data_IF_756971044594
#
_entry.id   IF_756971044594
#
_cell.length_a   1.000
_cell.length_b   1.000
_cell.length_c   1.000
_cell.angle_alpha   90.00
_cell.angle_beta   90.00
_cell.angle_gamma   90.00
#
_symmetry.space_group_name_H-M   'P 1'
#
loop_
_entity.id
_entity.type
_entity.pdbx_description
1 polymer ?
#
# COMPACT_ATOMS: atom_id res chain seq x y z
N UNK A 1 12.50 -9.83 4.57
CA UNK A 1 11.31 -9.04 4.05
C UNK A 1 9.89 -9.68 3.41
N UNK A 2 8.98 -9.49 3.96
CA UNK A 2 7.85 -10.71 3.05
C UNK A 2 7.09 -9.82 2.02
N UNK A 3 6.85 -10.53 1.29
CA UNK A 3 6.42 -10.06 -0.32
C UNK A 3 5.04 -9.58 -0.15
N UNK A 4 4.56 -8.24 -0.70
CA UNK A 4 3.40 -8.36 -0.86
C UNK A 4 3.39 -7.56 -2.02
N UNK A 5 2.21 -7.88 -2.76
CA UNK A 5 2.48 -7.99 -4.27
C UNK A 5 1.17 -7.06 -4.66
N UNK A 6 1.16 -5.50 -4.81
CA UNK A 6 -0.12 -4.66 -5.15
C UNK A 6 -0.82 -4.88 -6.09
N UNK A 7 -2.15 -4.72 -6.35
CA UNK A 7 -2.76 -5.13 -7.43
C UNK A 7 -2.80 -5.08 -8.68
N UNK A 8 -1.73 -3.72 -9.34
CA UNK A 8 -1.03 -4.03 -10.39
C UNK A 8 0.26 -4.85 -10.59
N UNK A 9 0.84 -5.31 -9.81
CA UNK A 9 1.62 -6.34 -10.23
C UNK A 9 1.88 -7.54 -9.19
N UNK A 10 0.53 -7.98 -9.54
CA UNK A 10 0.68 -9.88 -9.46
C UNK A 10 1.12 -10.56 -10.25
N UNK A 11 2.18 -11.64 -9.50
CA UNK A 11 3.14 -12.41 -9.85
C UNK A 11 2.43 -13.40 -11.02
N UNK A 12 2.93 -14.07 -12.09
CA UNK A 12 2.70 -15.56 -13.14
C UNK A 12 1.77 -16.19 -12.17
N UNK A 13 0.61 -16.48 -12.28
CA UNK A 13 0.01 -17.69 -12.31
C UNK A 13 0.76 -19.09 -11.48
N UNK A 14 1.81 -19.10 -12.54
CA UNK A 14 2.74 -20.15 -12.62
C UNK A 14 3.53 -20.27 -10.94
N UNK A 15 3.81 -19.00 -10.76
CA UNK A 15 4.82 -18.83 -9.64
C UNK A 15 3.93 -18.85 -8.21
N UNK A 16 5.10 -20.20 -7.95
CA UNK A 16 4.86 -20.83 -6.53
C UNK A 16 4.89 -19.86 -5.43
N UNK A 17 4.00 -19.76 -4.67
CA UNK A 17 4.05 -18.89 -3.38
C UNK A 17 4.65 -19.21 -2.17
N UNK A 18 5.29 -18.61 -1.31
CA UNK A 18 5.92 -18.74 -0.22
C UNK A 18 4.42 -18.39 1.13
N UNK A 19 4.50 -18.87 2.03
CA UNK A 19 3.58 -18.37 3.48
C UNK A 19 3.70 -17.19 3.49
N UNK A 20 5.37 -16.42 3.31
CA UNK A 20 5.80 -15.24 3.44
C UNK A 20 5.14 -14.12 2.74
N UNK A 21 4.06 -14.83 1.28
CA UNK A 21 4.21 -13.43 0.66
C UNK A 21 2.07 -12.96 0.33
N UNK A 22 2.07 -11.53 0.30
CA UNK A 22 0.71 -11.53 0.21
C UNK A 22 0.48 -10.78 -0.91
N UNK A 23 -0.66 -11.20 -1.19
CA UNK A 23 -1.58 -10.44 -2.93
C UNK A 23 -2.85 -9.51 -2.18
N UNK A 24 -2.67 -8.42 -2.85
CA UNK A 24 -4.03 -7.72 -2.49
C UNK A 24 -4.86 -7.80 -3.96
N UNK A 25 -5.90 -7.82 -3.41
CA UNK A 25 -6.91 -8.40 -4.35
C UNK A 25 -7.72 -7.09 -4.83
N UNK A 26 -8.14 -6.82 -5.67
CA UNK A 26 -8.99 -5.66 -6.05
C UNK A 26 -10.77 -5.74 -5.71
N UNK A 27 -11.29 -6.92 -5.66
CA UNK A 27 -12.47 -7.66 -6.49
C UNK A 27 -12.35 -9.00 -5.55
N UNK A 28 -13.45 -9.32 -5.03
CA UNK A 28 -13.76 -10.73 -5.02
C UNK A 28 -13.59 -11.64 -6.39
N UNK A 29 -13.03 -12.58 -5.75
CA UNK A 29 -12.98 -13.88 -6.48
C UNK A 29 -11.52 -14.82 -6.99
N UNK A 30 -11.51 -16.02 -7.86
CA UNK A 30 -10.69 -16.83 -8.09
C UNK A 30 -9.23 -16.26 -8.24
N UNK A 31 -8.33 -15.99 -6.88
CA UNK A 31 -6.92 -15.75 -7.23
C UNK A 31 -6.12 -16.20 -5.56
N UNK A 32 -5.84 -17.54 -5.90
CA UNK A 32 -4.83 -17.60 -4.55
C UNK A 32 -5.60 -18.18 -3.49
N UNK A 33 -4.61 -19.07 -2.76
CA UNK A 33 -4.89 -19.77 -1.00
C UNK A 33 -5.51 -18.47 -0.39
N UNK A 34 -6.57 -18.64 0.13
CA UNK A 34 -7.45 -18.33 1.57
C UNK A 34 -6.54 -17.50 1.94
N UNK A 35 -5.41 -18.17 2.50
CA UNK A 35 -4.10 -17.68 3.71
C UNK A 35 -3.02 -16.87 2.83
N UNK A 36 -3.37 -16.37 1.62
CA UNK A 36 -1.87 -15.03 0.96
C UNK A 36 -3.04 -14.12 0.10
N UNK A 37 -4.31 -13.92 0.53
CA UNK A 37 -4.85 -12.69 0.20
C UNK A 37 -5.64 -11.48 1.30
N UNK A 38 -5.14 -10.63 0.79
CA UNK A 38 -6.06 -9.29 1.39
C UNK A 38 -6.68 -8.54 0.22
N UNK A 39 -8.02 -8.35 0.84
CA UNK A 39 -9.09 -7.55 0.68
C UNK A 39 -8.36 -5.76 0.54
N UNK A 40 -8.03 -5.26 -0.72
CA UNK A 40 -8.54 -4.05 -0.72
C UNK A 40 -9.25 -3.40 -0.46
N UNK A 41 -9.28 -2.35 0.27
CA UNK A 41 -10.40 -0.86 0.79
C UNK A 41 -9.92 -0.02 0.23
N UNK A 42 -10.36 0.74 -0.49
CA UNK A 42 -9.93 2.40 -0.72
C UNK A 42 -10.34 3.54 0.20
N UNK A 43 -9.91 3.79 1.37
CA UNK A 43 -10.29 4.66 2.19
C UNK A 43 -10.38 6.36 1.86
N UNK A 44 -9.91 6.41 0.22
CA UNK A 44 -10.21 7.72 -0.13
C UNK A 44 -9.64 8.88 0.77
N UNK A 45 -8.66 8.71 1.09
CA UNK A 45 -8.00 9.64 2.22
C UNK A 45 -8.71 10.35 3.51
N UNK A 46 -9.55 9.13 3.73
CA UNK A 46 -10.45 9.21 4.78
C UNK A 46 -11.95 9.95 4.93
N UNK A 47 -12.25 10.12 3.73
CA UNK A 47 -13.33 10.37 2.56
C UNK A 47 -14.59 9.76 3.07
N UNK A 48 -13.73 8.23 2.75
CA UNK A 48 -14.79 7.04 2.18
C UNK A 48 -15.80 6.91 3.21
N UNK A 49 -17.33 6.64 3.36
CA UNK A 49 -18.05 6.67 4.45
C UNK A 49 -17.79 5.20 5.18
N UNK A 50 -18.06 5.66 6.32
CA UNK A 50 -18.03 4.01 7.55
C UNK A 50 -18.55 3.77 6.87
N UNK A 51 -20.02 3.33 6.69
CA UNK A 51 -21.10 2.97 6.31
C UNK A 51 -20.06 1.75 4.65
N UNK A 52 -19.70 2.59 4.06
CA UNK A 52 -19.40 1.73 2.55
C UNK A 52 -18.19 1.47 2.70
N UNK A 53 -17.27 1.89 3.91
CA UNK A 53 -15.76 0.54 4.21
C UNK A 53 -16.38 -0.37 4.87
N UNK A 54 -17.50 -0.62 5.78
CA UNK A 54 -18.17 -1.66 6.49
C UNK A 54 -18.34 -2.78 5.34
N UNK A 55 -19.40 -2.11 4.59
CA UNK A 55 -20.27 -2.82 3.65
C UNK A 55 -18.82 -3.72 2.73
N UNK A 56 -17.85 -2.97 2.24
CA UNK A 56 -16.54 -3.11 1.98
C UNK A 56 -16.04 -4.40 2.66
N UNK A 57 -16.15 -4.38 3.30
CA UNK A 57 -15.32 -5.11 4.73
C UNK A 57 -16.35 -6.72 5.09
N UNK A 58 -17.32 -6.72 4.75
CA UNK A 58 -18.40 -7.51 5.06
C UNK A 58 -18.47 -8.30 3.46
N UNK A 59 -18.27 -7.66 2.16
CA UNK A 59 -17.92 -8.35 1.14
C UNK A 59 -16.46 -9.52 1.43
N UNK A 60 -15.65 -8.52 1.53
CA UNK A 60 -14.17 -9.14 1.54
C UNK A 60 -14.54 -10.49 2.94
N UNK A 61 -15.06 -10.81 3.55
CA UNK A 61 -15.35 -11.41 5.03
C UNK A 61 -16.55 -12.95 3.90
N UNK A 62 -16.97 -12.04 3.14
CA UNK A 62 -17.92 -13.27 2.61
C UNK A 62 -17.13 -13.99 1.39
N UNK A 63 -15.91 -13.44 0.99
CA UNK A 63 -15.41 -13.81 0.28
C UNK A 63 -13.71 -14.72 0.56
N UNK A 64 -13.65 -14.96 2.26
CA UNK A 64 -13.23 -15.91 2.88
C UNK A 64 -12.07 -15.62 2.93
N UNK A 65 -11.25 -13.98 2.41
CA UNK A 65 -9.98 -13.43 2.80
C UNK A 65 -9.38 -13.32 3.88
N UNK A 66 -8.25 -13.28 4.47
CA UNK A 66 -7.62 -13.59 5.13
C UNK A 66 -7.43 -12.28 6.11
N UNK A 67 -7.41 -11.05 5.73
CA UNK A 67 -6.89 -9.99 5.79
C UNK A 67 -7.40 -8.83 5.02
N UNK A 68 -7.03 -7.77 5.27
CA UNK A 68 -7.43 -6.75 4.51
C UNK A 68 -6.11 -5.57 4.21
N UNK A 69 -5.83 -5.05 3.05
CA UNK A 69 -5.71 -4.11 2.69
C UNK A 69 -5.79 -2.67 2.24
N UNK A 70 -5.50 -1.63 3.36
CA UNK A 70 -6.46 -0.61 3.51
C UNK A 70 -5.72 0.30 2.94
N UNK A 71 -6.02 0.58 1.85
CA UNK A 71 -5.56 1.08 0.44
C UNK A 71 -6.15 2.81 0.74
N UNK A 72 -4.92 3.62 0.01
CA UNK A 72 -5.38 4.94 0.51
C UNK A 72 -5.62 5.43 1.78
N UNK A 73 -4.87 5.18 2.86
CA UNK A 73 -5.51 5.51 4.06
C UNK A 73 -4.87 7.13 4.77
N UNK A 74 -5.70 7.56 5.33
CA UNK A 74 -5.13 9.49 5.51
C UNK A 74 -3.63 8.93 6.70
N UNK A 75 -2.88 9.73 6.41
CA UNK A 75 -1.49 9.66 7.52
C UNK A 75 -1.95 10.64 8.56
N UNK A 76 -2.60 12.18 8.93
CA UNK A 76 -2.37 12.61 9.64
C UNK A 76 -3.27 12.39 11.31
N UNK A 77 -3.23 13.23 12.04
CA UNK A 77 -3.23 13.04 13.22
C UNK A 77 -5.00 12.70 13.32
N UNK A 78 -5.46 13.57 12.68
CA UNK A 78 -7.41 13.43 12.37
C UNK A 78 -7.99 12.02 11.54
N UNK A 79 -7.01 11.33 10.92
CA UNK A 79 -7.69 9.69 10.43
C UNK A 79 -7.35 8.70 11.36
N UNK A 80 -6.70 9.27 12.30
CA UNK A 80 -6.21 8.02 13.60
C UNK A 80 -7.61 7.29 14.15
N UNK A 81 -8.93 8.19 14.24
CA UNK A 81 -9.69 7.51 14.83
C UNK A 81 -10.25 6.58 14.18
N UNK A 82 -10.90 7.04 13.05
CA UNK A 82 -11.47 6.47 12.00
C UNK A 82 -10.82 4.98 10.95
N UNK A 83 -9.24 4.99 11.62
CA UNK A 83 -8.49 4.30 10.96
C UNK A 83 -8.75 2.77 12.21
N UNK A 84 -8.54 3.55 13.43
CA UNK A 84 -8.59 2.54 14.42
C UNK A 84 -10.57 1.67 14.14
N UNK A 85 -11.15 2.58 14.29
CA UNK A 85 -12.50 1.74 13.88
C UNK A 85 -12.74 1.48 12.82
N UNK A 86 -12.26 0.99 11.69
CA UNK A 86 -12.31 0.17 10.90
C UNK A 86 -11.74 -0.95 11.25
N UNK A 87 -9.81 -0.93 11.50
CA UNK A 87 -9.30 -2.23 11.86
C UNK A 87 -10.42 -2.58 13.27
N UNK A 88 -10.68 -1.96 13.89
CA UNK A 88 -11.44 -2.40 15.17
C UNK A 88 -12.65 -3.32 14.69
N UNK A 89 -13.59 -3.17 13.69
CA UNK A 89 -14.91 -3.52 13.01
C UNK A 89 -14.54 -4.73 12.16
N UNK A 90 -13.83 -4.60 11.38
CA UNK A 90 -12.68 -5.65 10.23
C UNK A 90 -12.70 -7.12 11.94
N UNK A 91 -11.62 -6.61 12.70
CA UNK A 91 -11.11 -8.01 13.31
C UNK A 91 -12.49 -8.22 14.26
N UNK A 92 -13.56 -7.87 14.80
CA UNK A 92 -15.07 -8.50 15.03
C UNK A 92 -15.28 -9.29 13.44
N UNK A 93 -15.40 -9.09 12.49
CA UNK A 93 -15.69 -9.75 11.88
C UNK A 93 -14.65 -10.79 11.20
N UNK A 94 -13.32 -11.06 11.79
CA UNK A 94 -12.44 -12.25 11.87
C UNK A 94 -10.94 -12.12 10.70
N UNK A 95 -11.57 -10.84 10.34
CA UNK A 95 -10.55 -10.33 9.74
C UNK A 95 -9.23 -9.69 10.30
N UNK A 96 -8.42 -10.47 10.82
CA UNK A 96 -7.51 -9.78 12.14
C UNK A 96 -5.49 -9.38 11.07
N UNK A 97 -5.62 -9.27 10.30
CA UNK A 97 -4.38 -9.19 9.27
C UNK A 97 -4.83 -8.02 8.30
N UNK A 98 -4.21 -6.77 9.39
CA UNK A 98 -4.41 -5.70 8.62
C UNK A 98 -3.50 -5.30 8.27
N UNK A 99 -3.13 -4.57 7.18
CA UNK A 99 -2.15 -3.69 6.28
C UNK A 99 -2.35 -2.32 6.24
N UNK A 100 -2.17 -1.44 6.68
CA UNK A 100 -2.43 0.30 6.53
C UNK A 100 -1.67 0.67 5.32
N UNK A 101 -2.04 0.99 4.05
CA UNK A 101 -1.48 2.05 3.21
C UNK A 101 -1.65 3.09 3.05
N UNK A 102 -0.60 4.18 3.90
CA UNK A 102 -0.65 5.43 3.67
C UNK A 102 0.24 6.27 2.33
N UNK A 103 0.87 5.37 1.84
CA UNK A 103 2.03 5.08 1.07
C UNK A 103 3.01 6.98 1.31
N UNK A 104 2.74 6.90 2.24
CA UNK A 104 3.63 8.23 3.34
C UNK A 104 3.78 7.72 4.57
N UNK A 105 4.83 8.11 5.73
CA UNK A 105 5.05 7.95 7.22
C UNK A 105 3.72 8.81 7.12
N UNK A 106 3.26 8.69 9.07
CA UNK A 106 1.93 8.52 9.63
C UNK A 106 2.31 9.18 10.92
N UNK A 107 1.15 9.98 11.24
CA UNK A 107 1.50 10.45 12.30
C UNK A 107 1.95 9.43 13.37
N UNK A 108 2.32 9.90 14.62
CA UNK A 108 2.73 8.47 15.51
C UNK A 108 1.98 7.77 16.28
N UNK A 109 0.88 8.27 16.41
CA UNK A 109 -0.70 7.93 17.28
C UNK A 109 -0.91 6.61 16.20
N UNK A 110 -1.21 6.13 15.26
CA UNK A 110 -0.92 5.15 14.40
C UNK A 110 -0.10 4.13 14.34
N UNK A 111 1.00 4.11 15.62
CA UNK A 111 2.06 3.13 15.66
C UNK A 111 1.18 2.29 16.89
N UNK A 112 0.14 3.13 17.58
CA UNK A 112 -0.52 2.33 18.58
C UNK A 112 -1.56 1.71 18.24
N UNK A 113 -1.55 1.65 16.85
CA UNK A 113 -2.86 0.43 16.21
C UNK A 113 -2.61 -0.93 16.09
N UNK A 114 -1.06 -1.07 16.51
CA UNK A 114 -0.47 -1.96 16.08
C UNK A 114 -0.63 -3.31 14.42
N UNK A 115 -1.26 -2.27 13.74
CA UNK A 115 -1.26 -2.81 11.95
C UNK A 115 0.35 -2.72 11.26
N UNK A 116 0.71 -2.95 10.49
CA UNK A 116 1.32 -2.72 9.48
C UNK A 116 1.40 -1.29 8.55
N UNK A 117 2.40 -0.71 8.34
CA UNK A 117 1.63 0.56 7.77
C UNK A 117 3.38 0.65 6.66
N UNK A 118 2.61 0.82 5.17
CA UNK A 118 3.08 0.93 4.16
C UNK A 118 3.45 2.25 4.18
N UNK A 119 4.94 2.98 4.66
CA UNK A 119 5.54 4.61 4.95
C UNK A 119 5.97 4.68 3.19
N UNK A 120 5.74 3.91 2.31
CA UNK A 120 6.52 4.34 1.01
C UNK A 120 5.59 4.11 0.03
N UNK A 121 4.70 4.25 -0.87
CA UNK A 121 4.43 3.96 -1.95
C UNK A 121 4.62 4.85 -3.13
N UNK A 122 5.48 4.58 -4.14
CA UNK A 122 5.72 5.38 -5.56
C UNK A 122 7.19 4.79 -6.41
N UNK A 123 7.55 5.76 -7.09
CA UNK A 123 8.38 5.64 -8.21
C UNK A 123 9.60 5.24 -7.97
N UNK A 124 9.98 4.27 -8.50
CA UNK A 124 11.97 4.24 -8.40
C UNK A 124 12.58 5.35 -8.34
N UNK A 125 12.30 6.45 -9.37
CA UNK A 125 12.92 7.92 -9.24
C UNK A 125 12.64 8.35 -7.66
N UNK A 126 11.31 8.50 -7.32
CA UNK A 126 11.27 9.17 -5.96
C UNK A 126 11.60 8.31 -4.93
N UNK A 127 11.88 7.18 -4.82
CA UNK A 127 12.28 6.27 -3.86
C UNK A 127 13.98 6.37 -4.21
N UNK A 128 14.79 6.68 -5.08
CA UNK A 128 15.67 7.16 -5.17
C UNK A 128 16.45 8.08 -3.82
N UNK A 129 15.73 9.00 -4.22
CA UNK A 129 15.28 10.55 -3.59
C UNK A 129 15.18 10.26 -2.07
N UNK A 130 14.25 9.32 -1.88
CA UNK A 130 13.53 9.22 -0.44
C UNK A 130 14.78 9.31 1.07
N UNK A 131 14.64 9.65 1.98
CA UNK A 131 15.18 9.81 2.98
C UNK A 131 15.12 8.70 3.29
N UNK A 132 13.55 8.48 3.69
CA UNK A 132 13.30 7.80 5.07
C UNK A 132 12.28 8.41 6.03
N UNK A 133 12.59 9.40 6.50
CA UNK A 133 12.40 10.30 7.57
C UNK A 133 10.65 9.60 8.08
N UNK A 134 10.73 9.73 9.36
CA UNK A 134 9.74 9.05 9.80
C UNK A 134 9.01 7.79 9.64
N UNK A 135 9.67 6.72 8.42
CA UNK A 135 9.41 5.57 8.31
C UNK A 135 10.70 4.77 9.74
N UNK A 136 10.19 3.56 9.76
CA UNK A 136 10.92 2.75 11.19
C UNK A 136 10.64 1.61 10.55
N UNK A 137 11.90 0.67 10.76
CA UNK A 137 12.55 -0.64 10.74
C UNK A 137 11.24 -0.96 11.17
N UNK A 138 10.65 -2.43 9.84
CA UNK A 138 10.02 -3.15 9.60
C UNK A 138 8.33 -2.00 8.95
N UNK A 139 8.32 -1.02 8.64
CA UNK A 139 7.55 -0.70 7.56
C UNK A 139 7.83 -1.35 6.06
N UNK A 140 6.53 -1.25 5.15
CA UNK A 140 6.39 -1.62 4.28
C UNK A 140 6.86 -0.91 3.08
N UNK A 141 7.81 -0.59 2.00
CA UNK A 141 8.03 -0.21 0.56
C UNK A 141 7.15 -0.90 -0.44
N UNK A 142 6.13 0.04 -0.93
CA UNK A 142 5.85 -0.29 -2.39
C UNK A 142 6.86 0.29 -3.40
N UNK A 143 7.40 -0.22 -4.48
CA UNK A 143 8.46 0.63 -5.25
C UNK A 143 8.19 0.39 -6.53
N UNK A 144 7.51 0.86 -7.29
CA UNK A 144 7.07 0.80 -8.44
C UNK A 144 7.84 1.01 -10.06
N UNK A 145 7.57 1.10 -11.04
CA UNK A 145 8.35 1.85 -12.43
C UNK A 145 9.89 1.41 -12.09
N UNK A 146 10.53 0.61 -11.42
CA UNK A 146 11.93 -0.04 -11.35
C UNK A 146 12.42 -0.40 -13.31
N UNK A 147 13.53 -0.15 -13.51
CA UNK A 147 13.85 -0.63 -14.49
C UNK A 147 14.21 -2.56 -14.57
N UNK A 148 13.99 -3.09 -15.43
CA UNK A 148 14.16 -5.01 -15.10
C UNK A 148 15.58 -5.06 -14.33
N UNK A 149 16.62 -4.69 -14.84
CA UNK A 149 17.76 -4.82 -14.43
C UNK A 149 18.20 -4.27 -13.11
N UNK A 150 17.78 -3.20 -12.68
CA UNK A 150 17.95 -3.05 -11.36
C UNK A 150 16.84 -3.40 -10.49
N UNK A 151 15.66 -5.02 -10.79
CA UNK A 151 15.05 -5.03 -9.47
C UNK A 151 15.70 -5.25 -8.50
N UNK A 152 16.62 -6.31 -8.74
CA UNK A 152 17.46 -6.87 -7.22
C UNK A 152 18.28 -5.78 -6.95
N UNK A 153 18.81 -4.25 -7.12
CA UNK A 153 19.55 -3.43 -6.32
C UNK A 153 18.34 -2.63 -5.69
N UNK A 154 17.13 -2.43 -6.09
CA UNK A 154 16.19 -2.11 -5.52
C UNK A 154 16.10 -2.79 -4.14
N UNK A 155 15.40 -4.19 -4.70
CA UNK A 155 15.14 -4.93 -3.03
C UNK A 155 16.05 -4.99 -2.62
N UNK A 156 17.92 -4.70 -2.66
CA UNK A 156 18.51 -4.51 -1.79
C UNK A 156 18.38 -3.24 -0.90
N UNK A 157 18.06 -2.31 -1.32
CA UNK A 157 17.89 -0.71 -1.30
C UNK A 157 16.87 -1.01 -0.07
N UNK A 158 16.00 -1.51 -0.50
CA UNK A 158 14.72 -1.40 0.41
C UNK A 158 15.14 -2.00 1.59
N UNK A 159 15.60 -3.42 1.93
CA UNK A 159 16.29 -3.97 2.89
C UNK A 159 16.95 -3.60 3.93
N UNK A 160 18.44 -2.22 3.30
CA UNK A 160 18.93 -1.27 3.95
C UNK A 160 18.37 -0.19 4.55
N UNK A 161 17.09 0.25 4.35
CA UNK A 161 16.05 1.11 4.76
C UNK A 161 15.49 0.33 4.90
N UNK A 162 15.38 -0.71 5.67
CA UNK A 162 14.52 -1.30 7.03
C UNK A 162 13.39 -1.71 6.79
N UNK A 163 13.13 -1.95 5.29
CA UNK A 163 11.68 -2.62 4.53
C UNK A 163 11.41 -3.77 5.14
N UNK A 164 10.21 -4.06 6.22
CA UNK A 164 9.93 -4.83 6.42
C UNK A 164 9.06 -6.14 5.81
N UNK A 165 8.24 -5.09 5.07
CA UNK A 165 7.44 -5.69 3.96
C UNK A 165 7.30 -4.63 2.35
N UNK A 166 6.98 -5.59 1.31
CA UNK A 166 6.42 -4.76 0.24
C UNK A 166 6.82 -4.85 -0.98
N UNK A 167 7.62 -4.93 -2.17
CA UNK A 167 7.63 -4.97 -3.59
C UNK A 167 8.44 -4.00 -4.42
N UNK A 168 9.57 -4.62 -4.97
CA UNK A 168 9.94 -3.38 -6.31
C UNK A 168 9.64 -4.13 -7.07
N UNK A 169 9.19 -3.32 -8.00
CA UNK A 169 8.55 -3.96 -9.38
C UNK A 169 8.79 -3.08 -10.87
N UNK A 170 8.63 -3.91 -12.26
CA UNK A 170 8.85 -2.76 -12.82
C UNK A 170 7.68 -2.59 -13.33
N UNK A 171 6.44 -3.46 -12.95
CA UNK A 171 4.66 -2.56 -13.43
C UNK A 171 4.98 -1.08 -12.82
N UNK A 172 3.82 -0.54 -13.19
CA UNK A 172 3.37 1.00 -12.76
C UNK A 172 1.93 1.06 -12.69
N UNK A 173 1.36 1.48 -11.40
CA UNK A 173 -0.07 1.44 -10.59
C UNK A 173 -0.42 2.22 -12.43
N UNK A 174 -2.07 1.76 -12.58
CA UNK A 174 -2.63 2.41 -13.72
C UNK A 174 -2.50 4.12 -13.11
N UNK A 175 -2.54 5.34 -14.47
CA UNK A 175 -2.24 6.67 -14.05
C UNK A 175 -3.87 7.04 -14.09
N UNK A 176 -4.33 7.17 -12.76
CA UNK A 176 -5.99 7.93 -12.61
C UNK A 176 -5.55 9.03 -13.17
N UNK A 177 -6.52 9.54 -14.13
CA UNK A 177 -6.53 10.99 -14.53
C UNK A 177 -6.15 12.42 -13.63
N UNK A 178 -6.45 12.18 -12.26
CA UNK A 178 -5.94 13.05 -11.87
C UNK A 178 -4.84 13.62 -11.20
N UNK A 179 -3.70 12.10 -11.60
CA UNK A 179 -2.70 12.48 -11.43
C UNK A 179 -1.34 12.91 -12.65
N UNK A 180 -2.04 12.86 -13.87
CA UNK A 180 -1.57 13.98 -14.72
C UNK A 180 -1.33 15.18 -14.40
N UNK A 181 -2.63 16.06 -13.76
CA UNK A 181 -2.35 16.96 -13.57
C UNK A 181 -1.50 17.92 -12.70
N UNK A 182 -0.81 16.96 -11.23
CA UNK A 182 0.14 17.44 -10.64
C UNK A 182 1.33 17.44 -11.22
N UNK A 183 1.85 16.58 -12.57
CA UNK A 183 3.10 16.49 -12.80
C UNK A 183 2.72 17.56 -13.99
N UNK A 184 1.89 17.91 -14.64
CA UNK A 184 1.88 18.99 -15.87
C UNK A 184 2.00 20.23 -15.10
N UNK A 185 1.61 20.85 -13.70
CA UNK A 185 1.65 22.12 -12.95
C UNK A 185 3.32 22.13 -12.40
N UNK A 186 3.98 20.94 -12.29
CA UNK A 186 4.84 21.00 -11.81
C UNK A 186 6.08 21.32 -12.97
N UNK A 187 5.41 20.79 -14.12
CA UNK A 187 6.58 21.27 -15.45
C UNK A 187 6.19 22.56 -15.87
N UNK A 188 5.47 23.30 -15.54
CA UNK A 188 5.16 24.76 -16.04
C UNK A 188 5.65 25.86 -15.17
N UNK A 189 5.88 25.15 -13.47
CA UNK A 189 6.52 26.18 -12.90
C UNK A 189 7.97 26.13 -13.18
N UNK A 190 8.69 25.77 -13.66
CA UNK A 190 9.89 25.54 -14.12
C UNK A 190 10.47 26.02 -15.44
N UNK A 191 9.49 26.85 -16.28
CA UNK A 191 10.00 27.95 -17.53
C UNK A 191 9.77 29.22 -17.29
N UNK A 192 9.35 30.10 -16.06
CA UNK A 192 9.40 31.22 -15.80
C UNK A 192 10.06 32.40 -14.64
N UNK A 193 11.44 31.97 -15.05
CA UNK A 193 12.33 33.07 -14.63
C UNK A 193 13.64 32.80 -15.36
N UNK A 194 13.58 33.70 -16.31
CA UNK A 194 14.72 33.53 -17.28
C UNK A 194 14.52 34.94 -18.08
N UNK A 195 14.01 36.20 -18.41
CA UNK A 195 14.25 36.96 -19.05
C UNK A 195 13.67 39.07 -18.73
#
# INVERSE_FOLDING_TARGET
MKTLFPPYAHPSPELELDAETWLVQERPGERGTAHQVLGRIDLDWGSRSLADVLAAVDAWRGDGVEGLFLDRAPAGPGGVGPVALTIRLAARRGLHRVVLNPGVPTHPLYRDLGVRICTFDGSWTAYQGWAGDGARPGDGHLVHGVPPQLLTAARRLMGRRGAGFGLATDASPPVTEESAEDEADSADSCTTSGS
#
